data_IF_625831601438
#
_entry.id   IF_625831601438
#
_cell.length_a   1.000
_cell.length_b   1.000
_cell.length_c   1.000
_cell.angle_alpha   90.00
_cell.angle_beta   90.00
_cell.angle_gamma   90.00
#
_symmetry.space_group_name_H-M   'P 1'
#
loop_
_entity.id
_entity.type
_entity.pdbx_description
1 polymer ?
#
# COMPACT_ATOMS: atom_id res chain seq x y z
N UNK A 1 -80.05 6.44 32.25
CA UNK A 1 -77.71 6.10 32.71
C UNK A 1 -77.04 7.05 32.70
N UNK A 2 -76.08 7.02 33.76
CA UNK A 2 -75.45 8.13 34.55
C UNK A 2 -74.24 8.44 34.16
N UNK A 3 -74.18 10.32 33.84
CA UNK A 3 -73.46 10.59 32.95
C UNK A 3 -72.12 10.45 33.91
N UNK A 4 -71.70 9.72 35.01
CA UNK A 4 -70.62 9.52 35.89
C UNK A 4 -69.66 7.97 35.07
N UNK A 5 -69.97 7.53 33.60
CA UNK A 5 -69.32 6.51 33.87
C UNK A 5 -68.43 6.92 32.50
N UNK A 6 -68.65 7.89 31.74
CA UNK A 6 -67.95 8.17 30.27
C UNK A 6 -66.60 8.70 31.16
N UNK A 7 -65.88 9.24 31.86
CA UNK A 7 -65.17 9.84 32.39
C UNK A 7 -63.60 9.24 32.94
N UNK A 8 -63.99 7.84 32.93
CA UNK A 8 -63.43 7.22 34.07
C UNK A 8 -62.65 6.17 32.35
N UNK A 9 -62.62 5.95 31.48
CA UNK A 9 -62.15 5.02 30.92
C UNK A 9 -61.62 6.22 29.20
N UNK A 10 -61.14 7.43 29.13
CA UNK A 10 -60.41 8.23 28.53
C UNK A 10 -59.03 8.60 29.48
N UNK A 11 -58.66 8.27 30.54
CA UNK A 11 -57.61 8.68 31.52
C UNK A 11 -56.58 7.74 31.34
N UNK A 12 -56.98 6.51 30.44
CA UNK A 12 -55.93 5.70 31.02
C UNK A 12 -54.53 5.01 29.82
N UNK A 13 -55.05 5.83 28.58
CA UNK A 13 -54.03 5.85 27.40
C UNK A 13 -52.71 6.40 26.75
N UNK A 14 -52.95 7.18 28.23
CA UNK A 14 -51.88 8.33 27.83
C UNK A 14 -50.70 8.50 28.71
N UNK A 15 -50.14 7.40 29.18
CA UNK A 15 -48.51 7.11 29.90
C UNK A 15 -48.48 5.60 28.95
N UNK A 16 -48.50 5.80 27.66
CA UNK A 16 -46.99 4.96 27.15
C UNK A 16 -45.24 5.45 27.33
N UNK A 17 -45.14 5.26 28.41
CA UNK A 17 -43.56 5.76 28.29
C UNK A 17 -43.09 5.18 26.50
N UNK A 18 -42.68 6.05 25.45
CA UNK A 18 -41.78 6.42 24.60
C UNK A 18 -40.55 6.08 25.20
N UNK A 19 -40.23 4.76 25.40
CA UNK A 19 -39.23 4.58 25.79
C UNK A 19 -38.65 4.36 24.42
N UNK A 20 -37.86 5.62 23.70
CA UNK A 20 -37.29 5.74 22.90
C UNK A 20 -35.45 5.45 23.14
N UNK A 21 -35.47 4.01 22.97
CA UNK A 21 -34.22 3.40 23.38
C UNK A 21 -33.96 3.83 22.29
N UNK A 22 -32.80 4.87 22.69
CA UNK A 22 -31.58 5.26 22.14
C UNK A 22 -30.75 4.19 21.49
N UNK A 23 -31.31 3.36 20.32
CA UNK A 23 -30.29 2.18 20.98
C UNK A 23 -29.16 2.91 20.49
N UNK A 24 -27.96 3.09 21.78
CA UNK A 24 -26.35 3.36 21.13
C UNK A 24 -26.08 2.49 19.98
N UNK A 25 -26.21 3.15 18.74
CA UNK A 25 -25.71 1.86 17.92
C UNK A 25 -24.36 2.18 18.18
N UNK A 26 -23.89 0.56 18.43
CA UNK A 26 -22.74 0.53 18.57
C UNK A 26 -21.66 0.86 17.79
N UNK A 27 -20.63 1.74 18.25
CA UNK A 27 -19.71 1.92 17.40
C UNK A 27 -18.96 1.47 16.58
N UNK A 28 -18.90 1.96 15.32
CA UNK A 28 -18.48 0.80 13.67
C UNK A 28 -17.26 1.04 14.15
N UNK A 29 -16.69 -0.32 13.51
CA UNK A 29 -15.15 -1.04 13.97
C UNK A 29 -14.96 -0.72 12.43
N UNK A 30 -13.57 -0.39 12.33
CA UNK A 30 -12.92 -0.43 10.71
C UNK A 30 -11.87 -1.71 11.24
N UNK A 31 -11.67 -2.57 10.29
CA UNK A 31 -10.68 -3.54 10.27
C UNK A 31 -9.66 -3.07 9.83
N UNK A 32 -8.15 -2.66 10.18
CA UNK A 32 -7.20 -2.24 9.59
C UNK A 32 -6.03 -3.39 8.76
N UNK A 33 -6.08 -3.87 7.77
CA UNK A 33 -4.74 -5.03 7.77
C UNK A 33 -3.84 -4.48 6.93
N UNK A 34 -2.60 -5.03 6.84
CA UNK A 34 -1.17 -4.27 6.28
C UNK A 34 -0.56 -5.37 6.48
N UNK A 35 0.41 -5.62 4.99
CA UNK A 35 1.81 -6.53 4.85
C UNK A 35 2.81 -5.83 5.90
N UNK A 36 3.20 -4.63 6.55
CA UNK A 36 4.05 -4.10 6.80
C UNK A 36 4.14 -4.50 8.37
N UNK A 37 4.60 -3.39 9.13
CA UNK A 37 4.41 -2.94 10.57
C UNK A 37 4.44 -1.96 10.63
N UNK A 38 3.27 -1.19 12.30
CA UNK A 38 3.12 -0.32 12.29
C UNK A 38 4.18 1.58 11.77
N UNK A 39 5.46 0.76 12.67
CA UNK A 39 6.35 1.65 12.53
C UNK A 39 6.77 2.60 11.11
N UNK A 40 7.00 1.11 10.44
CA UNK A 40 7.13 1.76 8.72
C UNK A 40 6.09 2.41 8.30
N UNK A 41 4.64 2.29 8.51
CA UNK A 41 3.55 2.40 8.01
C UNK A 41 2.86 4.02 8.57
N UNK A 42 3.57 4.18 9.49
CA UNK A 42 3.14 5.20 10.81
C UNK A 42 2.40 6.57 9.84
N UNK A 43 3.20 7.34 9.44
CA UNK A 43 2.80 8.68 8.21
C UNK A 43 1.38 8.23 7.19
N UNK A 44 1.65 6.89 6.61
CA UNK A 44 0.69 6.56 5.69
C UNK A 44 -0.23 6.10 6.41
N UNK A 45 -0.62 5.75 7.86
CA UNK A 45 -1.80 5.77 8.79
C UNK A 45 -1.90 6.87 9.25
N UNK A 46 -1.32 7.99 9.69
CA UNK A 46 -1.42 9.30 10.03
C UNK A 46 -2.61 9.99 8.92
N UNK A 47 -1.99 9.88 7.71
CA UNK A 47 -2.61 10.35 6.48
C UNK A 47 -4.02 9.30 5.83
N UNK A 48 -4.32 8.66 6.93
CA UNK A 48 -5.45 7.54 6.35
C UNK A 48 -6.45 7.76 7.77
N UNK A 49 -6.11 8.48 8.51
CA UNK A 49 -6.92 9.16 9.84
C UNK A 49 -6.90 10.34 9.37
N UNK A 50 -6.21 11.23 8.46
CA UNK A 50 -6.73 13.08 8.31
C UNK A 50 -7.92 12.33 6.75
N UNK A 51 -8.24 11.47 6.11
CA UNK A 51 -8.94 11.18 5.34
C UNK A 51 -10.30 10.41 5.66
N UNK A 52 -10.13 10.13 6.88
CA UNK A 52 -11.49 9.22 7.63
C UNK A 52 -11.96 10.71 8.71
N UNK A 53 -10.85 11.95 9.01
CA UNK A 53 -11.44 12.55 9.66
C UNK A 53 -12.43 14.02 8.71
N UNK A 54 -11.82 14.04 7.71
CA UNK A 54 -12.47 14.45 6.43
C UNK A 54 -13.77 14.38 6.23
N UNK A 55 -14.47 13.33 6.09
CA UNK A 55 -15.30 12.48 6.43
C UNK A 55 -16.09 12.38 8.25
N UNK A 56 -15.61 13.16 9.18
CA UNK A 56 -16.12 13.44 9.91
C UNK A 56 -15.78 12.55 11.64
N UNK A 57 -14.89 10.92 11.05
CA UNK A 57 -15.01 10.24 11.44
C UNK A 57 -13.60 10.35 12.35
N UNK A 58 -13.59 10.07 14.15
CA UNK A 58 -12.22 10.01 14.68
C UNK A 58 -12.00 8.97 15.27
N UNK A 59 -11.24 8.27 15.50
CA UNK A 59 -10.55 6.73 16.07
C UNK A 59 -10.89 7.01 17.31
N UNK A 60 -11.81 6.19 18.38
CA UNK A 60 -11.91 6.35 19.68
C UNK A 60 -12.88 7.44 20.14
N UNK A 61 -13.70 8.05 18.92
CA UNK A 61 -14.66 9.04 19.12
C UNK A 61 -15.81 8.46 18.61
N UNK A 62 -16.11 8.36 17.42
CA UNK A 62 -17.60 7.92 16.69
C UNK A 62 -16.93 6.43 15.57
N UNK A 63 -15.29 6.22 15.78
CA UNK A 63 -15.03 4.98 14.75
C UNK A 63 -13.84 4.11 15.63
N UNK A 64 -13.93 3.07 15.73
CA UNK A 64 -12.60 2.25 16.23
C UNK A 64 -11.76 1.28 15.21
N UNK A 65 -10.59 1.62 15.55
CA UNK A 65 -9.90 0.86 14.23
C UNK A 65 -9.34 0.06 14.77
N UNK A 66 -9.45 -1.26 14.27
CA UNK A 66 -8.84 -2.62 14.44
C UNK A 66 -7.58 -3.15 13.94
N UNK A 67 -6.39 -2.82 14.07
CA UNK A 67 -5.28 -2.61 12.76
C UNK A 67 -4.74 -4.38 13.28
N UNK A 68 -4.43 -5.01 12.28
CA UNK A 68 -3.89 -6.31 11.92
C UNK A 68 -2.75 -6.00 10.81
N UNK A 69 -1.23 -6.54 11.84
CA UNK A 69 -0.22 -6.59 10.84
C UNK A 69 0.47 -7.62 10.82
N UNK A 70 0.85 -8.10 9.22
CA UNK A 70 1.41 -9.12 8.80
C UNK A 70 2.74 -9.31 8.93
N UNK A 71 3.61 -7.96 9.22
CA UNK A 71 5.00 -7.87 9.96
C UNK A 71 5.99 -8.20 8.87
N UNK A 72 5.95 -8.26 7.38
CA UNK A 72 6.65 -8.60 6.37
C UNK A 72 6.04 -9.83 5.75
N UNK A 73 4.81 -10.82 6.66
CA UNK A 73 5.00 -11.83 6.50
C UNK A 73 3.68 -12.13 5.81
N UNK A 74 3.65 -12.46 4.00
CA UNK A 74 2.09 -12.53 3.65
C UNK A 74 1.55 -14.15 3.56
N UNK A 75 2.52 -14.85 3.91
CA UNK A 75 1.42 -16.13 4.10
C UNK A 75 0.11 -16.01 5.57
N UNK A 76 0.32 -15.05 6.45
CA UNK A 76 -0.31 -14.48 7.71
C UNK A 76 -1.43 -13.69 7.06
N UNK A 77 -1.64 -13.42 6.17
CA UNK A 77 -2.54 -11.92 5.29
C UNK A 77 -3.94 -12.95 5.49
N UNK A 78 -4.16 -14.38 4.97
CA UNK A 78 -5.30 -14.64 4.74
C UNK A 78 -6.44 -14.85 6.60
N UNK A 79 -4.92 -15.83 7.15
CA UNK A 79 -5.73 -15.80 8.54
C UNK A 79 -5.96 -14.23 9.03
N UNK A 80 -5.29 -13.00 9.28
CA UNK A 80 -5.69 -11.94 9.70
C UNK A 80 -7.06 -10.96 8.67
N UNK A 81 -6.72 -11.37 7.68
CA UNK A 81 -8.79 -11.14 7.25
C UNK A 81 -9.81 -11.92 7.71
N UNK A 82 -9.30 -12.99 7.44
CA UNK A 82 -10.91 -14.13 8.34
C UNK A 82 -10.68 -13.75 10.04
N UNK A 83 -9.52 -12.85 10.36
CA UNK A 83 -9.92 -12.90 11.97
C UNK A 83 -10.45 -11.25 12.27
N UNK A 84 -10.47 -10.57 10.93
CA UNK A 84 -11.39 -8.82 10.82
C UNK A 84 -13.03 -9.92 10.85
N UNK A 85 -12.99 -10.48 9.68
CA UNK A 85 -14.32 -10.51 9.28
C UNK A 85 -15.38 -11.79 10.82
N UNK A 86 -14.40 -12.28 11.19
CA UNK A 86 -15.11 -12.84 12.81
C UNK A 86 -15.50 -12.09 13.87
N UNK A 87 -14.66 -10.78 13.53
CA UNK A 87 -15.12 -9.36 14.46
C UNK A 87 -16.20 -8.51 13.89
N UNK A 88 -16.79 -9.04 12.76
CA UNK A 88 -17.74 -8.31 12.35
C UNK A 88 -17.56 -6.71 12.33
N UNK A 89 -16.01 -6.42 11.39
CA UNK A 89 -16.05 -4.96 11.26
C UNK A 89 -16.68 -4.37 10.00
N UNK A 90 -16.94 -3.16 10.34
CA UNK A 90 -17.95 -2.43 9.28
C UNK A 90 -17.28 -2.18 8.04
N UNK A 91 -16.08 -2.10 7.74
CA UNK A 91 -15.60 -1.95 6.87
C UNK A 91 -14.02 -2.80 7.01
N UNK A 92 -13.11 -3.39 5.83
CA UNK A 92 -12.22 -3.89 5.78
C UNK A 92 -11.10 -2.50 4.61
N UNK A 93 -10.21 -1.82 5.07
CA UNK A 93 -9.22 -1.30 4.88
C UNK A 93 -7.52 -2.16 4.71
N UNK A 94 -7.65 -2.35 3.67
CA UNK A 94 -6.04 -2.96 3.26
C UNK A 94 -4.94 -1.85 2.57
N UNK A 95 -3.86 -1.29 3.26
CA UNK A 95 -2.61 -0.47 3.32
C UNK A 95 -1.76 -1.40 2.84
N UNK A 96 -1.08 -1.03 1.17
CA UNK A 96 -0.72 -1.32 0.55
C UNK A 96 -0.08 -2.96 -0.17
N UNK A 97 -1.21 -3.45 0.07
CA UNK A 97 -0.87 -4.87 -0.30
C UNK A 97 -1.84 -6.02 -0.99
N UNK A 98 -1.30 -6.42 -2.04
CA UNK A 98 -1.78 -6.88 -2.85
C UNK A 98 -2.33 -8.51 -2.64
N UNK A 99 -1.77 -9.15 -2.10
CA UNK A 99 -1.69 -10.08 -1.22
C UNK A 99 -3.17 -9.99 0.07
N UNK A 100 -2.74 -9.18 0.60
CA UNK A 100 -3.82 -8.64 1.57
C UNK A 100 -5.34 -8.97 0.91
N UNK A 101 -4.91 -7.92 0.05
CA UNK A 101 -6.51 -7.04 -0.73
C UNK A 101 -7.26 -8.69 -1.36
N UNK A 102 -6.41 -9.54 -1.74
CA UNK A 102 -6.65 -10.58 -2.44
C UNK A 102 -7.46 -11.67 -1.47
N UNK A 103 -6.61 -11.71 -0.18
CA UNK A 103 -7.17 -12.65 0.99
C UNK A 103 -8.40 -11.67 1.67
N UNK A 104 -8.62 -10.09 1.91
CA UNK A 104 -9.48 -10.01 2.06
C UNK A 104 -10.95 -10.29 1.47
N UNK A 105 -10.78 -10.23 -0.11
CA UNK A 105 -11.71 -10.31 -1.00
C UNK A 105 -12.25 -11.70 -0.92
N UNK A 106 -11.42 -12.77 -0.55
CA UNK A 106 -11.25 -14.35 -0.17
C UNK A 106 -12.62 -14.59 0.97
N UNK A 107 -12.39 -14.01 1.96
CA UNK A 107 -12.19 -13.74 3.26
C UNK A 107 -14.21 -13.47 3.49
N UNK A 108 -14.57 -12.35 2.66
CA UNK A 108 -16.09 -11.70 2.71
C UNK A 108 -16.90 -11.40 1.21
N UNK A 109 -17.79 -12.24 1.00
CA UNK A 109 -18.22 -11.24 -0.06
C UNK A 109 -19.63 -9.75 0.55
N UNK A 110 -19.44 -9.46 1.70
CA UNK A 110 -20.59 -9.02 2.33
C UNK A 110 -19.85 -7.64 2.95
N UNK A 111 -18.88 -7.86 3.48
CA UNK A 111 -17.81 -6.22 4.05
C UNK A 111 -17.28 -5.65 3.30
N UNK A 112 -17.50 -4.47 3.01
CA UNK A 112 -17.07 -3.33 2.09
C UNK A 112 -15.50 -3.88 2.82
N UNK A 113 -14.82 -3.56 1.65
CA UNK A 113 -13.16 -3.55 1.23
C UNK A 113 -12.57 -2.57 0.68
N UNK A 114 -12.07 -1.76 1.35
CA UNK A 114 -11.16 -0.87 0.68
C UNK A 114 -9.74 -1.16 0.38
N UNK A 115 -9.24 -0.94 -0.65
CA UNK A 115 -8.11 -1.27 -1.05
C UNK A 115 -6.79 -0.36 -1.29
N UNK A 116 -5.61 -0.28 -1.54
CA UNK A 116 -4.87 0.22 -2.10
C UNK A 116 -3.69 -0.73 -2.51
N UNK A 117 -3.39 -0.94 -3.94
CA UNK A 117 -2.94 -2.26 -4.14
C UNK A 117 -1.51 -0.83 -5.63
N UNK A 118 -0.45 -1.95 -5.24
CA UNK A 118 0.54 -1.28 -6.94
C UNK A 118 0.23 -2.38 -7.94
N UNK A 119 -0.31 -2.81 -8.26
CA UNK A 119 -1.12 -3.92 -9.23
C UNK A 119 -2.03 -3.39 -9.61
N UNK A 120 -2.28 -3.63 -11.26
CA UNK A 120 -3.60 -3.82 -11.81
C UNK A 120 -4.66 -4.55 -11.06
N UNK A 121 -5.53 -3.97 -10.73
CA UNK A 121 -7.08 -4.41 -9.77
C UNK A 121 -7.38 -5.14 -10.64
N UNK A 122 -7.84 -4.60 -11.83
CA UNK A 122 -8.69 -5.79 -12.86
C UNK A 122 -7.62 -6.71 -13.61
N UNK A 123 -6.55 -6.28 -13.85
CA UNK A 123 -5.66 -7.49 -14.37
C UNK A 123 -5.47 -8.97 -13.20
N UNK A 124 -5.62 -8.67 -12.32
CA UNK A 124 -5.63 -9.22 -11.03
C UNK A 124 -6.71 -9.81 -10.50
N UNK A 125 -7.79 -9.45 -11.16
CA UNK A 125 -9.18 -10.16 -10.50
C UNK A 125 -9.82 -9.36 -8.99
N UNK A 126 -9.03 -8.30 -8.52
CA UNK A 126 -9.76 -8.08 -7.58
C UNK A 126 -11.08 -7.11 -7.76
N UNK A 127 -11.71 -6.00 -8.75
CA UNK A 127 -12.11 -5.41 -9.44
C UNK A 127 -12.97 -5.76 -10.78
N UNK A 128 -13.98 -5.63 -11.19
CA UNK A 128 -14.18 -5.46 -12.65
C UNK A 128 -13.97 -4.67 -13.73
N UNK A 129 -13.70 -3.31 -13.25
CA UNK A 129 -13.38 -2.26 -13.98
C UNK A 129 -12.67 -1.01 -12.66
N UNK A 130 -12.09 0.02 -13.04
CA UNK A 130 -11.46 1.03 -11.74
C UNK A 130 -12.98 2.02 -12.61
N UNK A 131 -13.72 2.01 -13.34
CA UNK A 131 -14.95 3.05 -13.16
C UNK A 131 -16.14 2.08 -12.43
N UNK A 132 -16.22 0.91 -12.57
CA UNK A 132 -17.28 0.52 -11.64
C UNK A 132 -16.96 -1.07 -11.21
N UNK A 133 -16.34 -1.19 -9.91
CA UNK A 133 -15.43 -2.23 -9.41
C UNK A 133 -16.36 -3.91 -9.45
N UNK A 134 -17.42 -2.83 -8.94
CA UNK A 134 -18.37 -4.21 -8.38
C UNK A 134 -18.21 -4.53 -7.14
N UNK A 135 -19.59 -5.75 -6.77
CA UNK A 135 -19.61 -6.31 -5.33
C UNK A 135 -18.94 -5.71 -4.49
N UNK A 136 -18.54 -6.02 -3.13
CA UNK A 136 -17.91 -5.18 -2.14
C UNK A 136 -16.98 -4.59 -1.73
N UNK A 137 -16.25 -4.45 -3.45
CA UNK A 137 -14.87 -3.80 -3.01
C UNK A 137 -14.50 -2.57 -3.84
N UNK A 138 -13.73 -2.03 -3.30
CA UNK A 138 -12.81 -0.34 -3.98
C UNK A 138 -11.88 -0.36 -3.19
N UNK A 139 -11.18 1.24 -4.18
CA UNK A 139 -9.99 0.97 -3.46
C UNK A 139 -9.13 2.16 -4.50
N UNK A 140 -7.45 1.82 -4.59
CA UNK A 140 -6.53 3.02 -5.14
C UNK A 140 -5.84 2.26 -5.55
N UNK A 141 -5.28 2.70 -6.53
CA UNK A 141 -3.90 2.12 -7.31
C UNK A 141 -3.02 3.20 -7.56
N UNK A 142 -1.83 2.72 -7.70
CA UNK A 142 -0.84 3.68 -8.39
C UNK A 142 0.35 2.78 -9.37
N UNK A 143 -0.17 1.78 -10.10
CA UNK A 143 -0.03 1.13 -11.35
C UNK A 143 1.83 0.71 -10.80
N UNK A 144 2.12 0.32 -9.93
CA UNK A 144 3.56 0.26 -9.31
C UNK A 144 4.68 -0.28 -10.63
N UNK A 145 4.01 -1.27 -11.54
CA UNK A 145 4.68 -2.47 -12.06
C UNK A 145 5.55 -1.43 -13.56
N UNK A 146 4.51 -0.18 -13.86
CA UNK A 146 4.98 0.72 -14.57
C UNK A 146 5.68 1.66 -14.27
N UNK A 147 5.79 1.72 -13.00
CA UNK A 147 6.77 2.65 -12.06
C UNK A 147 8.36 1.60 -12.14
N UNK A 148 8.37 0.50 -11.66
CA UNK A 148 9.28 -0.53 -11.38
C UNK A 148 10.01 -0.43 -12.89
N UNK A 149 9.96 -0.28 -14.07
CA UNK A 149 10.22 -0.30 -15.68
C UNK A 149 10.84 1.03 -15.33
N UNK A 150 9.89 2.19 -15.52
CA UNK A 150 10.87 3.26 -15.33
C UNK A 150 12.50 3.62 -14.15
N UNK A 151 12.05 2.87 -13.08
CA UNK A 151 13.55 3.01 -12.06
C UNK A 151 13.89 2.10 -13.04
N UNK A 152 14.37 0.78 -13.89
CA UNK A 152 14.69 -0.09 -14.34
C UNK A 152 15.40 0.84 -15.34
N UNK A 153 14.91 1.83 -16.21
CA UNK A 153 15.51 2.23 -18.00
C UNK A 153 16.18 3.84 -16.68
N UNK A 154 15.89 4.15 -15.41
CA UNK A 154 16.89 5.42 -14.82
C UNK A 154 17.92 4.97 -14.13
N UNK A 155 17.92 4.18 -13.79
CA UNK A 155 19.34 3.49 -13.14
C UNK A 155 20.11 2.63 -14.64
N UNK A 156 19.65 2.50 -15.62
CA UNK A 156 20.01 2.30 -16.84
C UNK A 156 21.05 3.58 -17.64
N UNK A 157 20.29 4.41 -17.21
CA UNK A 157 20.79 5.93 -17.75
C UNK A 157 21.72 6.47 -16.83
N UNK A 158 21.74 5.62 -16.07
CA UNK A 158 22.74 6.47 -14.70
C UNK A 158 24.59 5.56 -14.55
N UNK A 159 23.92 4.37 -15.15
CA UNK A 159 25.59 2.99 -15.08
C UNK A 159 25.89 3.33 -16.54
N UNK A 160 27.06 2.76 -16.62
CA UNK A 160 27.90 2.84 -18.23
C UNK A 160 27.32 1.41 -18.35
N UNK A 161 27.68 1.41 -19.86
CA UNK A 161 26.25 0.50 -20.49
C UNK A 161 27.18 -0.76 -20.53
N UNK A 162 27.96 -1.33 -19.88
CA UNK A 162 28.31 -2.63 -19.80
C UNK A 162 28.02 -3.28 -18.50
N UNK A 163 27.90 -3.26 -17.72
CA UNK A 163 26.99 -3.89 -16.56
C UNK A 163 25.99 -4.53 -16.44
N UNK A 164 25.48 -5.64 -15.55
CA UNK A 164 24.17 -6.16 -15.23
C UNK A 164 23.64 -5.73 -14.14
N UNK A 165 22.65 -5.35 -14.89
CA UNK A 165 21.45 -4.52 -13.84
C UNK A 165 20.01 -5.64 -12.76
N UNK A 166 20.84 -6.00 -11.62
CA UNK A 166 19.97 -6.44 -10.78
C UNK A 166 18.80 -5.89 -10.41
N UNK A 167 17.75 -6.79 -10.21
CA UNK A 167 16.48 -6.50 -9.33
C UNK A 167 15.87 -7.61 -8.18
N UNK A 168 16.04 -7.15 -7.40
CA UNK A 168 15.30 -7.85 -6.04
C UNK A 168 14.01 -7.57 -5.95
N UNK A 169 13.40 -9.11 -6.01
CA UNK A 169 12.01 -9.09 -5.63
C UNK A 169 11.38 -10.07 -4.98
N UNK A 170 10.17 -10.18 -4.27
CA UNK A 170 9.56 -10.77 -3.18
C UNK A 170 8.93 -11.90 -4.12
N UNK A 171 9.11 -13.43 -4.39
CA UNK A 171 8.45 -14.27 -4.76
C UNK A 171 7.38 -14.34 -3.56
N UNK A 172 6.82 -14.16 -2.66
CA UNK A 172 6.22 -14.29 -1.30
C UNK A 172 4.73 -13.43 -2.21
N UNK A 173 4.93 -12.40 -2.85
CA UNK A 173 3.90 -11.41 -3.61
C UNK A 173 4.05 -12.24 -5.25
N UNK A 174 3.64 -13.33 -5.33
CA UNK A 174 3.88 -13.73 -7.00
C UNK A 174 3.27 -13.15 -8.12
N UNK A 175 2.21 -12.40 -7.73
CA UNK A 175 1.57 -11.50 -8.63
C UNK A 175 2.44 -10.53 -9.25
N UNK A 176 2.99 -9.58 -8.56
CA UNK A 176 3.55 -8.48 -8.66
C UNK A 176 5.10 -9.14 -9.03
N UNK A 177 5.58 -10.11 -8.49
CA UNK A 177 6.75 -10.26 -8.96
C UNK A 177 6.93 -11.20 -10.21
N UNK A 178 6.39 -11.52 -10.86
CA UNK A 178 5.58 -11.85 -12.03
C UNK A 178 5.52 -11.23 -13.30
N UNK A 179 4.61 -9.97 -13.06
CA UNK A 179 4.69 -9.04 -14.21
C UNK A 179 5.89 -8.06 -13.76
N UNK A 180 6.29 -7.61 -12.60
CA UNK A 180 7.58 -6.80 -12.54
C UNK A 180 9.02 -7.52 -13.54
N UNK A 181 9.09 -9.21 -13.38
CA UNK A 181 10.28 -9.69 -13.74
C UNK A 181 9.99 -9.58 -15.43
N UNK A 182 8.42 -9.85 -15.93
CA UNK A 182 8.14 -9.75 -17.28
C UNK A 182 8.86 -8.19 -17.66
N UNK A 183 8.15 -7.03 -17.06
CA UNK A 183 8.56 -6.05 -17.21
C UNK A 183 9.85 -5.64 -17.49
N UNK A 184 10.61 -5.78 -16.55
CA UNK A 184 12.14 -5.43 -16.93
C UNK A 184 12.77 -6.39 -17.75
N UNK A 185 12.48 -7.20 -17.85
CA UNK A 185 13.26 -8.24 -19.03
C UNK A 185 12.93 -7.89 -20.05
N UNK A 186 11.74 -7.06 -20.73
CA UNK A 186 11.77 -6.40 -21.83
C UNK A 186 12.17 -5.59 -21.90
N UNK A 187 12.28 -4.55 -20.71
CA UNK A 187 12.95 -3.17 -20.88
C UNK A 187 14.52 -3.75 -21.16
N UNK A 188 14.97 -4.58 -20.30
CA UNK A 188 16.38 -5.13 -20.58
C UNK A 188 16.69 -5.52 -22.05
N UNK A 189 16.12 -6.16 -22.87
CA UNK A 189 16.18 -6.42 -24.28
C UNK A 189 16.08 -5.22 -25.04
N UNK A 190 15.26 -4.44 -24.48
CA UNK A 190 14.94 -3.05 -25.66
C UNK A 190 16.39 -2.13 -25.52
N UNK A 191 17.00 -2.71 -24.14
CA UNK A 191 18.10 -1.53 -24.01
C UNK A 191 19.05 -2.32 -24.23
N UNK A 192 19.07 -3.31 -24.97
CA UNK A 192 20.65 -4.16 -25.30
C UNK A 192 21.43 -4.10 -23.79
N UNK A 193 20.89 -4.71 -22.57
CA UNK A 193 21.23 -4.95 -21.32
C UNK A 193 21.21 -5.47 -20.40
N UNK A 194 22.05 -6.47 -19.36
CA UNK A 194 21.36 -7.96 -18.93
C UNK A 194 20.89 -7.81 -17.45
N UNK A 195 19.57 -7.99 -17.60
CA UNK A 195 19.39 -8.10 -15.78
C UNK A 195 19.43 -9.59 -15.34
N UNK A 196 19.81 -9.33 -14.04
CA UNK A 196 19.20 -10.61 -13.02
C UNK A 196 18.61 -10.21 -11.89
N UNK A 197 17.44 -11.52 -11.90
CA UNK A 197 16.34 -11.39 -10.92
C UNK A 197 17.32 -12.10 -9.90
N UNK A 198 16.86 -11.95 -8.72
CA UNK A 198 17.39 -11.65 -7.54
C UNK A 198 16.15 -11.92 -5.80
N UNK A 199 15.37 -13.09 -5.92
CA UNK A 199 14.60 -13.64 -5.13
C UNK A 199 14.97 -13.27 -3.72
N UNK A 200 13.91 -12.35 -2.92
CA UNK A 200 13.64 -12.58 -1.48
C UNK A 200 12.85 -12.38 -0.40
N UNK A 201 12.25 -12.93 0.03
CA UNK A 201 11.09 -12.79 0.78
C UNK A 201 11.32 -13.03 2.90
N UNK A 202 12.80 -12.98 3.16
CA UNK A 202 13.39 -12.41 3.96
C UNK A 202 14.43 -11.80 4.74
N UNK A 203 15.01 -12.03 5.73
CA UNK A 203 16.54 -11.16 5.94
C UNK A 203 17.46 -11.93 5.52
N UNK A 204 17.51 -13.05 5.39
CA UNK A 204 18.84 -13.72 5.55
C UNK A 204 18.86 -14.23 3.70
N UNK A 205 17.29 -14.13 2.75
CA UNK A 205 17.59 -14.05 1.70
C UNK A 205 17.99 -12.83 0.90
N UNK A 206 17.65 -12.07 1.46
CA UNK A 206 18.60 -10.27 0.90
C UNK A 206 19.86 -10.36 0.81
N UNK A 207 20.65 -10.83 2.20
CA UNK A 207 21.97 -11.15 2.33
C UNK A 207 22.37 -11.83 1.10
N UNK A 208 21.61 -12.76 1.13
CA UNK A 208 22.29 -13.96 -0.15
C UNK A 208 22.12 -13.34 -1.41
N UNK A 209 21.28 -12.61 -1.52
CA UNK A 209 20.66 -11.91 -2.89
C UNK A 209 22.07 -10.76 -3.04
N UNK A 210 22.53 -10.29 -2.35
CA UNK A 210 23.54 -9.05 -2.05
C UNK A 210 24.72 -10.05 -2.40
N UNK A 211 25.07 -10.94 -2.38
CA UNK A 211 26.27 -11.93 -2.16
C UNK A 211 26.21 -12.61 -3.76
N UNK A 212 25.10 -12.43 -3.69
CA UNK A 212 25.02 -13.10 -5.37
C UNK A 212 24.98 -11.70 -6.56
N UNK A 213 24.56 -11.01 -6.31
CA UNK A 213 24.71 -9.68 -7.20
C UNK A 213 26.35 -8.93 -7.02
N UNK A 214 27.20 -9.22 -6.06
CA UNK A 214 28.81 -8.97 -6.11
C UNK A 214 29.33 -10.12 -6.86
N UNK A 215 29.14 -11.53 -6.49
CA UNK A 215 29.23 -12.78 -7.11
C UNK A 215 29.75 -12.42 -8.43
N UNK A 216 28.62 -12.11 -9.28
CA UNK A 216 28.27 -12.21 -10.20
C UNK A 216 28.61 -10.90 -11.19
N UNK A 217 29.44 -10.05 -10.40
CA UNK A 217 29.35 -8.53 -10.69
C UNK A 217 28.89 -7.45 -11.53
N UNK A 218 27.35 -7.63 -10.60
CA UNK A 218 26.60 -6.71 -10.96
C UNK A 218 26.82 -5.36 -10.41
N UNK A 219 26.29 -4.32 -11.19
CA UNK A 219 27.00 -3.07 -11.34
C UNK A 219 25.74 -2.06 -10.56
N UNK A 220 24.83 -2.58 -10.31
CA UNK A 220 23.43 -1.92 -9.75
C UNK A 220 22.48 -2.83 -9.32
N UNK A 221 21.78 -2.16 -7.99
CA UNK A 221 20.23 -2.57 -8.03
C UNK A 221 19.03 -1.66 -8.30
N UNK A 222 17.95 -2.64 -8.50
CA UNK A 222 16.79 -2.14 -8.56
C UNK A 222 16.18 -2.73 -7.49
N UNK A 223 15.04 -1.97 -6.16
CA UNK A 223 14.30 -2.90 -5.44
C UNK A 223 12.78 -2.65 -5.85
N UNK A 224 12.47 -3.81 -5.46
CA UNK A 224 10.64 -4.03 -5.71
C UNK A 224 9.71 -2.73 -4.84
N UNK A 225 9.07 -2.39 -5.44
CA UNK A 225 7.68 -1.67 -4.49
C UNK A 225 6.98 -2.42 -3.76
N UNK A 226 7.39 -3.58 -3.28
CA UNK A 226 7.18 -4.73 -2.37
C UNK A 226 6.88 -4.09 -0.61
N UNK A 227 5.64 -3.90 -0.08
CA UNK A 227 5.75 -3.31 1.23
C UNK A 227 7.14 -4.71 2.22
N UNK A 228 7.23 -5.84 2.03
CA UNK A 228 8.07 -6.34 2.94
C UNK A 228 9.62 -5.29 2.80
N UNK A 229 10.18 -5.13 1.71
CA UNK A 229 10.98 -4.48 1.33
C UNK A 229 11.23 -3.02 1.95
N UNK A 230 9.88 -2.27 1.95
CA UNK A 230 9.90 -1.46 3.29
C UNK A 230 10.22 -1.60 4.39
N UNK A 231 9.78 -2.56 4.92
CA UNK A 231 10.46 -3.21 6.60
C UNK A 231 11.32 -3.20 6.55
N UNK A 232 12.49 -3.49 5.44
CA UNK A 232 13.62 -4.13 5.63
C UNK A 232 14.85 -2.82 4.96
N UNK A 233 13.91 -1.81 5.09
CA UNK A 233 14.95 -0.18 4.65
C UNK A 233 16.08 -0.31 4.96
N UNK A 234 16.20 -0.11 6.04
CA UNK A 234 17.28 0.08 6.93
C UNK A 234 18.79 -0.84 6.41
N UNK A 235 18.23 -2.12 6.57
CA UNK A 235 19.31 -3.17 6.19
C UNK A 235 19.63 -3.09 4.81
N UNK A 236 18.61 -2.98 3.82
CA UNK A 236 19.04 -2.81 2.01
C UNK A 236 20.16 -1.42 2.00
N UNK A 237 19.15 -0.39 2.36
CA UNK A 237 20.18 0.55 2.54
C UNK A 237 21.61 0.38 2.97
N UNK A 238 21.87 0.32 4.20
CA UNK A 238 23.12 -0.67 4.53
C UNK A 238 24.34 -1.49 3.66
N UNK A 239 23.20 -2.65 3.25
CA UNK A 239 24.09 -3.59 2.64
C UNK A 239 24.36 -2.56 0.87
N UNK A 240 23.82 -1.75 0.80
CA UNK A 240 23.57 -1.51 -0.49
C UNK A 240 25.02 -0.07 -0.24
N UNK A 241 25.01 0.24 0.55
CA UNK A 241 26.58 1.35 0.66
C UNK A 241 27.64 0.26 1.40
N UNK A 242 27.95 -0.20 1.94
CA UNK A 242 28.59 -1.63 2.60
C UNK A 242 29.03 -2.36 1.12
N UNK A 243 28.94 -2.40 0.07
CA UNK A 243 28.71 -3.34 -1.55
C UNK A 243 28.94 -2.50 -2.40
N UNK A 244 29.19 -1.04 -1.94
CA UNK A 244 29.22 -0.02 -3.08
C UNK A 244 28.33 0.06 -4.15
N UNK A 245 27.02 -0.59 -4.24
CA UNK A 245 26.40 -0.65 -4.93
C UNK A 245 24.67 0.42 -5.49
N UNK A 246 24.93 1.02 -6.48
CA UNK A 246 24.09 2.47 -6.59
C UNK A 246 22.63 1.34 -7.09
N UNK A 247 21.79 1.96 -6.06
CA UNK A 247 20.57 1.37 -5.74
C UNK A 247 19.45 2.26 -6.34
N UNK A 248 18.34 1.97 -6.78
CA UNK A 248 17.09 2.80 -6.88
C UNK A 248 16.10 2.10 -5.92
N UNK A 249 15.22 2.95 -5.76
CA UNK A 249 13.89 2.13 -4.84
C UNK A 249 12.72 2.93 -4.97
N UNK A 250 11.33 2.14 -4.91
CA UNK A 250 10.54 2.73 -5.16
C UNK A 250 9.52 3.73 -4.49
N UNK A 251 10.27 3.95 -2.67
CA UNK A 251 9.95 4.58 -1.88
C UNK A 251 11.04 5.75 -1.62
N UNK A 252 10.37 7.08 -1.05
CA UNK A 252 11.02 8.34 -0.58
C UNK A 252 12.01 7.73 0.49
N UNK A 253 11.75 7.01 1.11
CA UNK A 253 11.75 6.95 2.96
C UNK A 253 13.44 5.87 2.28
N UNK A 254 13.29 5.00 1.36
CA UNK A 254 14.75 4.83 1.26
C UNK A 254 16.05 5.96 1.13
N UNK A 255 15.60 6.96 0.09
CA UNK A 255 16.79 8.20 -0.50
C UNK A 255 16.43 8.80 1.02
N UNK A 256 15.97 9.43 1.86
CA UNK A 256 15.85 10.13 3.01
C UNK A 256 16.74 8.91 3.75
N UNK A 257 16.78 7.57 4.12
CA UNK A 257 17.57 7.02 4.70
C UNK A 257 19.21 7.18 4.65
N UNK A 258 19.85 7.18 3.09
CA UNK A 258 20.78 7.17 2.53
C UNK A 258 20.65 6.35 1.50
N UNK A 259 19.83 5.62 1.09
CA UNK A 259 19.69 5.18 -0.68
C UNK A 259 20.20 6.38 -1.42
N UNK A 260 20.65 5.52 -2.74
CA UNK A 260 21.05 6.67 -4.00
C UNK A 260 19.69 7.39 -4.43
N UNK A 261 18.85 7.04 -4.90
CA UNK A 261 17.77 7.55 -5.22
C UNK A 261 16.46 6.53 -4.69
N UNK A 262 15.28 7.84 -5.12
CA UNK A 262 14.13 6.38 -5.30
C UNK A 262 12.91 7.42 -6.62
N UNK A 263 12.29 6.56 -7.00
CA UNK A 263 11.15 6.85 -8.48
C UNK A 263 10.02 5.97 -7.94
N UNK A 264 9.39 6.51 -6.96
CA UNK A 264 8.20 6.50 -6.83
C UNK A 264 6.78 7.13 -6.58
N UNK A 265 5.31 6.99 -6.25
CA UNK A 265 4.74 7.68 -6.20
C UNK A 265 4.52 8.12 -4.84
N UNK A 266 4.04 9.20 -4.41
CA UNK A 266 3.55 9.65 -3.04
C UNK A 266 2.57 9.00 -2.52
N UNK A 267 2.60 8.38 -1.87
CA UNK A 267 1.72 7.07 -1.01
C UNK A 267 1.05 7.85 0.50
N UNK A 268 1.40 8.96 0.11
CA UNK A 268 0.32 9.36 1.60
C UNK A 268 -1.21 9.84 0.82
N UNK A 269 -1.50 10.49 -0.01
CA UNK A 269 -2.22 10.41 -1.13
C UNK A 269 -3.39 9.44 -0.99
N UNK A 270 -2.96 8.06 -1.92
CA UNK A 270 -3.89 7.13 -1.62
C UNK A 270 -3.93 6.53 -0.04
N UNK A 271 -3.50 6.61 0.69
CA UNK A 271 -3.74 6.50 1.86
C UNK A 271 -4.86 7.67 2.76
N UNK A 272 -4.93 8.72 2.24
CA UNK A 272 -5.91 9.49 2.54
C UNK A 272 -6.86 9.47 2.03
N UNK A 273 -6.82 8.99 0.39
CA UNK A 273 -8.27 8.52 -0.60
C UNK A 273 -8.59 6.91 0.59
N UNK A 274 -8.02 6.09 1.24
CA UNK A 274 -8.53 4.91 1.65
C UNK A 274 -9.51 5.55 3.03
N UNK A 275 -8.80 6.43 3.66
CA UNK A 275 -9.63 6.94 4.70
C UNK A 275 -10.90 7.84 4.21
N UNK A 276 -10.98 8.41 3.78
CA UNK A 276 -12.10 8.84 2.82
C UNK A 276 -12.86 7.85 2.05
N UNK A 277 -12.62 7.24 1.55
CA UNK A 277 -13.40 5.88 0.83
C UNK A 277 -14.16 4.99 2.08
N UNK A 278 -13.58 4.45 3.15
CA UNK A 278 -13.81 3.87 4.44
C UNK A 278 -14.60 4.75 5.10
N UNK A 279 -14.73 6.47 5.21
CA UNK A 279 -15.79 7.44 5.99
C UNK A 279 -17.14 7.51 5.23
N UNK A 280 -16.90 7.18 3.83
CA UNK A 280 -18.09 7.17 3.08
C UNK A 280 -19.03 6.02 2.73
N UNK A 281 -18.22 5.06 3.24
CA UNK A 281 -18.72 3.48 3.19
C UNK A 281 -19.53 3.74 4.41
N UNK A 282 -18.45 4.02 5.63
CA UNK A 282 -19.71 4.44 6.94
C UNK A 282 -20.87 4.86 7.11
N UNK A 283 -20.84 5.87 6.04
CA UNK A 283 -21.97 6.67 6.01
C UNK A 283 -22.86 6.18 4.99
N UNK A 284 -22.57 5.18 4.24
CA UNK A 284 -23.57 4.25 3.71
C UNK A 284 -23.42 4.27 2.11
N UNK A 285 -22.38 4.73 1.77
CA UNK A 285 -21.86 4.80 0.59
C UNK A 285 -21.39 2.92 0.27
N UNK A 286 -22.13 2.70 -1.41
CA UNK A 286 -21.80 1.45 -1.52
C UNK A 286 -20.28 1.17 -2.30
N UNK A 287 -19.47 0.04 -1.93
CA UNK A 287 -18.44 0.33 -2.99
C UNK A 287 -18.43 0.05 -3.91
N UNK A 288 -19.47 -0.54 -4.69
CA UNK A 288 -19.62 -0.72 -6.37
C UNK A 288 -19.96 0.94 -7.03
N UNK A 289 -20.41 1.89 -6.34
CA UNK A 289 -20.62 3.15 -6.83
C UNK A 289 -19.50 4.25 -6.50
N UNK A 290 -18.02 3.35 -5.97
CA UNK A 290 -16.99 4.29 -5.77
C UNK A 290 -16.19 3.91 -6.53
N UNK A 291 -15.49 5.00 -7.76
CA UNK A 291 -14.72 4.26 -8.72
C UNK A 291 -13.38 4.04 -7.99
N UNK A 292 -12.42 3.11 -8.83
CA UNK A 292 -11.06 2.81 -8.19
C UNK A 292 -10.46 4.17 -8.34
N UNK A 293 -9.60 4.59 -7.75
CA UNK A 293 -8.40 5.53 -8.09
C UNK A 293 -7.92 5.20 -8.27
N UNK A 294 -6.53 6.16 -9.41
CA UNK A 294 -5.33 5.76 -9.59
C UNK A 294 -4.41 7.24 -9.42
N UNK A 295 -3.50 7.09 -8.31
CA UNK A 295 -2.67 7.90 -7.94
C UNK A 295 -1.55 8.27 -9.29
N UNK A 296 -1.26 8.88 -9.67
CA UNK A 296 -0.67 10.00 -10.55
C UNK A 296 0.49 10.65 -10.54
N UNK A 297 0.67 10.95 -8.89
CA UNK A 297 1.52 12.00 -8.41
C UNK A 297 2.77 10.71 -8.37
N UNK A 298 4.11 11.21 -8.98
CA UNK A 298 5.28 10.62 -9.08
C UNK A 298 6.47 11.10 -8.39
N UNK A 299 7.21 11.31 -7.67
CA UNK A 299 8.16 11.52 -7.87
C UNK A 299 10.13 11.10 -7.44
N UNK A 300 10.61 11.90 -8.18
CA UNK A 300 11.96 11.60 -8.47
C UNK A 300 12.84 12.05 -7.14
N UNK A 301 13.69 11.43 -6.02
CA UNK A 301 14.10 11.98 -5.60
C UNK A 301 15.67 11.29 -5.06
N UNK A 302 16.63 12.14 -5.08
CA UNK A 302 18.27 11.47 -5.75
C UNK A 302 18.58 12.21 -4.22
N UNK A 303 19.86 11.41 -4.01
CA UNK A 303 20.91 12.13 -2.16
C UNK A 303 22.16 12.03 -3.13
N UNK A 304 22.88 13.23 -3.30
CA UNK A 304 24.03 13.33 -3.87
C UNK A 304 25.17 13.77 -2.58
N UNK A 305 24.38 13.02 -1.37
CA UNK A 305 25.79 12.82 -0.78
C UNK A 305 26.22 10.99 -0.60
N UNK A 306 25.08 10.01 -0.95
CA UNK A 306 25.40 9.11 -1.35
C UNK A 306 25.98 8.52 -2.73
N UNK A 307 25.34 9.48 -4.14
CA UNK A 307 25.80 10.00 -4.93
C UNK A 307 27.52 10.28 -4.88
N UNK A 308 27.88 10.89 -4.48
CA UNK A 308 29.75 11.39 -3.90
C UNK A 308 30.16 10.43 -3.37
N UNK A 309 29.76 9.79 -2.27
CA UNK A 309 30.01 8.38 -1.93
C UNK A 309 30.61 7.24 -2.42
N UNK A 310 29.31 6.94 -3.75
CA UNK A 310 29.92 5.94 -4.58
C UNK A 310 30.79 6.09 -5.70
N UNK A 311 31.25 7.36 -5.56
CA UNK A 311 31.97 8.13 -6.77
C UNK A 311 31.23 8.40 -8.11
N UNK A 312 29.94 8.82 -8.02
CA UNK A 312 28.78 8.88 -9.27
C UNK A 312 28.81 10.16 -9.43
N UNK A 313 28.95 10.45 -11.05
CA UNK A 313 28.31 11.98 -10.86
C UNK A 313 26.84 11.53 -11.83
N UNK A 314 25.87 12.39 -11.14
CA UNK A 314 24.13 12.85 -11.34
C UNK A 314 24.30 13.20 -12.68
N UNK A 315 24.48 12.96 -13.93
CA UNK A 315 23.83 13.48 -15.30
C UNK A 315 22.98 14.89 -15.12
N UNK A 316 23.19 15.54 -15.88
CA UNK A 316 22.27 16.79 -15.58
C UNK A 316 21.19 16.98 -15.95
N UNK A 317 20.61 16.29 -17.00
CA UNK A 317 19.59 15.64 -17.41
C UNK A 317 18.45 14.84 -16.67
N UNK A 318 19.28 14.19 -15.68
CA UNK A 318 18.65 13.45 -14.50
C UNK A 318 18.09 14.17 -13.34
N UNK A 319 19.40 15.19 -12.67
CA UNK A 319 19.42 16.00 -11.87
C UNK A 319 17.88 17.00 -11.98
N UNK A 320 17.91 17.54 -13.35
CA UNK A 320 16.96 18.59 -13.56
C UNK A 320 15.75 18.18 -13.90
N UNK A 321 15.51 16.65 -13.80
CA UNK A 321 13.93 16.14 -13.60
C UNK A 321 14.25 15.78 -11.82
N UNK A 322 14.81 15.48 -11.40
CA UNK A 322 14.27 15.64 -9.53
C UNK A 322 13.68 16.49 -9.05
N UNK A 323 12.41 15.86 -8.77
CA UNK A 323 11.62 16.40 -7.33
C UNK A 323 11.93 16.90 -6.11
N UNK A 324 13.08 16.73 -5.62
CA UNK A 324 13.88 16.50 -4.22
C UNK A 324 15.33 15.85 -4.26
N UNK A 325 16.12 16.94 -4.10
CA UNK A 325 17.97 16.42 -4.37
C UNK A 325 18.08 16.81 -2.57
N UNK A 326 18.16 15.52 -1.92
CA UNK A 326 19.35 15.73 -0.63
C UNK A 326 20.52 15.81 -0.57
N UNK A 327 21.44 16.77 -0.28
CA UNK A 327 22.51 17.81 -0.23
C UNK A 327 22.95 17.45 0.86
#
# INVERSE_FOLDING_TARGET
MRRREFITLVGSAAAWPIAASAQQTAMPVIGYLSGATFEVMRDYVAAFHLGLADEGFADGRNVTIEYRWAEGHNDRLPALAVDLVRHQVAVIVVGGSTPGSMAAKAATQTIPIVFYVGTDPVGVGLVASLAHPGGNITGVTNLNVELFRKCFELMYSLMTPAGTIAVLVNPANTTQTTAETATVQDAARALGTRVSILPASSPSEIETAFKALVSQGGSALVVSGETFFLTQRDRLVELAARHAIPTIYAYREFAAAGGLMSYGGDFTEPYHLLGVYAGRILKGAKPADLPVQQATKVELVINLKTAKTLGLTIPLPLLGRADQVIE
#
